data_IF_835374191023
#
_entry.id   IF_835374191023
#
_cell.length_a   1.000
_cell.length_b   1.000
_cell.length_c   1.000
_cell.angle_alpha   90.00
_cell.angle_beta   90.00
_cell.angle_gamma   90.00
#
_symmetry.space_group_name_H-M   'P 1'
#
loop_
_entity.id
_entity.type
_entity.pdbx_description
1 polymer ?
#
# COMPACT_ATOMS: atom_id res chain seq x y z
N UNK A 1 -0.30 13.06 33.84
CA UNK A 1 0.51 14.46 33.25
C UNK A 1 1.34 13.81 32.24
N UNK A 2 2.92 12.93 31.70
CA UNK A 2 2.74 12.56 30.31
C UNK A 2 2.21 11.51 29.43
N UNK A 3 1.00 10.55 30.36
CA UNK A 3 0.22 9.46 29.90
C UNK A 3 -0.84 10.36 29.29
N UNK A 4 -0.96 11.37 29.94
CA UNK A 4 -2.92 12.20 29.26
C UNK A 4 -1.36 13.05 27.88
N UNK A 5 -0.79 13.79 28.16
CA UNK A 5 -0.11 14.41 26.73
C UNK A 5 0.59 13.52 26.23
N UNK A 6 0.71 12.25 25.97
CA UNK A 6 0.79 10.68 25.37
C UNK A 6 -1.16 10.74 24.37
N UNK A 7 -1.76 10.57 25.15
CA UNK A 7 -2.97 10.23 24.66
C UNK A 7 -3.44 11.90 24.01
N UNK A 8 -3.50 12.82 24.37
CA UNK A 8 -3.84 14.17 23.65
C UNK A 8 -2.97 14.03 22.02
N UNK A 9 -1.67 14.26 22.18
CA UNK A 9 -1.17 13.87 20.75
C UNK A 9 -1.48 12.62 20.04
N UNK A 10 -1.55 11.90 20.64
CA UNK A 10 -2.34 10.36 19.60
C UNK A 10 -3.61 11.02 19.17
N UNK A 11 -4.74 11.75 19.56
CA UNK A 11 -5.76 11.99 19.31
C UNK A 11 -5.45 13.25 18.39
N UNK A 12 -4.81 14.17 18.29
CA UNK A 12 -4.68 14.71 17.55
C UNK A 12 -3.57 14.15 15.92
N UNK A 13 -2.96 13.29 15.99
CA UNK A 13 -2.20 12.57 15.00
C UNK A 13 -3.60 11.66 14.37
N UNK A 14 -4.74 11.10 15.26
CA UNK A 14 -5.88 10.09 15.12
C UNK A 14 -6.88 11.24 14.24
N UNK A 15 -6.86 12.17 14.47
CA UNK A 15 -7.96 13.09 13.65
C UNK A 15 -7.09 14.10 12.54
N UNK A 16 -6.50 13.95 11.92
CA UNK A 16 -5.47 13.88 10.76
C UNK A 16 -5.75 13.77 9.45
N UNK A 17 -6.62 12.50 9.56
CA UNK A 17 -7.27 11.54 8.31
C UNK A 17 -8.55 11.56 8.84
N UNK A 18 -9.29 11.88 7.40
CA UNK A 18 -11.26 11.55 7.99
C UNK A 18 -11.04 9.76 7.88
N UNK A 19 -12.04 9.34 8.80
CA UNK A 19 -12.35 8.18 8.46
C UNK A 19 -12.79 7.17 6.71
N UNK A 20 -13.22 8.14 5.59
CA UNK A 20 -13.47 7.68 4.52
C UNK A 20 -11.86 7.65 3.94
N UNK A 21 -11.01 8.71 4.14
CA UNK A 21 -9.67 8.54 3.32
C UNK A 21 -8.50 7.16 4.40
N UNK A 22 -9.05 7.01 5.54
CA UNK A 22 -8.46 6.16 6.29
C UNK A 22 -9.07 4.42 5.56
N UNK A 23 -9.56 4.54 4.96
CA UNK A 23 -10.52 3.09 4.29
C UNK A 23 -9.78 3.11 2.91
N UNK A 24 -9.64 4.32 2.15
CA UNK A 24 -8.79 4.10 1.04
C UNK A 24 -7.54 3.73 1.17
N UNK A 25 -6.90 4.36 2.14
CA UNK A 25 -5.37 4.19 2.11
C UNK A 25 -5.52 2.39 3.11
N UNK A 26 -6.11 2.17 3.78
CA UNK A 26 -5.84 0.91 3.91
C UNK A 26 -5.94 -0.38 3.10
N UNK A 27 -6.95 0.15 1.92
CA UNK A 27 -7.29 -0.41 0.31
C UNK A 27 -6.02 -0.83 -0.07
N UNK A 28 -5.30 0.27 -0.26
CA UNK A 28 -3.98 0.51 -0.84
C UNK A 28 -2.74 -0.48 -0.60
N UNK A 29 -2.78 -0.40 1.15
CA UNK A 29 -1.45 -1.04 1.79
C UNK A 29 -2.16 -2.66 2.10
N UNK A 30 -3.02 -2.87 1.65
CA UNK A 30 -3.54 -4.49 2.16
C UNK A 30 -2.75 -4.61 0.59
N UNK A 31 -3.65 -4.42 -0.89
CA UNK A 31 -2.89 -4.68 -2.25
C UNK A 31 -1.52 -4.64 -2.15
N UNK A 32 -0.70 -3.52 -1.69
CA UNK A 32 0.75 -3.99 -1.72
C UNK A 32 1.29 -4.95 -1.22
N UNK A 33 0.97 -5.37 0.22
CA UNK A 33 1.26 -6.02 1.31
C UNK A 33 1.24 -7.61 0.50
N UNK A 34 -0.13 -7.82 0.14
CA UNK A 34 -0.23 -9.16 -0.60
C UNK A 34 0.45 -9.38 -1.99
N UNK A 35 0.82 -8.00 -2.50
CA UNK A 35 1.85 -8.20 -4.18
C UNK A 35 3.54 -8.75 -3.41
N UNK A 36 3.75 -7.81 -2.26
CA UNK A 36 5.03 -8.58 -2.01
C UNK A 36 4.88 -9.85 -1.34
N UNK A 37 4.26 -10.19 -0.72
CA UNK A 37 4.02 -11.54 -0.25
C UNK A 37 3.87 -12.93 -0.93
N UNK A 38 3.74 -12.70 -2.36
CA UNK A 38 3.62 -13.04 -3.41
C UNK A 38 5.04 -12.95 -4.31
N UNK A 39 5.91 -11.58 -4.06
CA UNK A 39 6.82 -11.18 -5.33
C UNK A 39 8.54 -11.56 -4.62
N UNK A 40 8.41 -10.99 -3.16
CA UNK A 40 9.02 -10.69 -2.57
C UNK A 40 8.79 -11.30 -0.76
N UNK A 41 8.82 -12.31 -0.48
CA UNK A 41 8.07 -12.62 0.99
C UNK A 41 8.89 -12.51 1.77
N UNK A 42 10.08 -12.06 1.08
CA UNK A 42 11.39 -11.70 2.51
C UNK A 42 10.96 -10.28 3.17
N UNK A 43 10.30 -9.41 2.62
CA UNK A 43 10.12 -8.01 3.23
C UNK A 43 8.71 -8.16 3.93
N UNK A 44 8.36 -9.21 3.94
CA UNK A 44 6.45 -9.02 4.65
C UNK A 44 7.08 -9.11 6.12
N UNK A 45 6.41 -9.14 7.42
CA UNK A 45 6.69 -9.59 8.64
C UNK A 45 6.36 -10.60 9.05
N UNK A 46 7.13 -10.99 9.43
CA UNK A 46 7.59 -12.64 9.73
C UNK A 46 6.12 -13.58 10.37
N UNK A 47 5.40 -12.55 11.25
CA UNK A 47 4.24 -12.80 11.74
C UNK A 47 3.19 -12.63 11.04
N UNK A 48 3.00 -11.70 10.14
CA UNK A 48 2.14 -11.60 9.22
C UNK A 48 1.96 -12.17 8.42
N UNK A 49 3.43 -12.91 7.50
CA UNK A 49 3.63 -13.41 6.25
C UNK A 49 3.61 -15.06 6.75
N UNK A 50 3.68 -15.74 8.44
CA UNK A 50 3.44 -16.93 8.84
C UNK A 50 1.79 -17.08 8.65
N UNK A 51 1.04 -16.17 9.20
CA UNK A 51 -0.34 -15.96 8.70
C UNK A 51 -0.62 -15.85 7.20
N UNK A 52 -0.10 -15.09 6.63
CA UNK A 52 -0.60 -15.62 5.02
C UNK A 52 -0.57 -17.12 4.64
N UNK A 53 0.87 -17.50 5.16
CA UNK A 53 1.05 -18.79 4.46
C UNK A 53 -0.01 -20.11 4.80
N UNK A 54 -0.62 -19.26 5.99
CA UNK A 54 -1.43 -20.30 6.20
C UNK A 54 -3.60 -20.66 5.51
N UNK A 55 -3.32 -19.78 4.74
CA UNK A 55 -4.54 -19.14 3.70
C UNK A 55 -4.22 -20.56 2.38
N UNK A 56 -5.30 -20.96 2.13
CA UNK A 56 -5.02 -22.02 1.01
C UNK A 56 -4.57 -21.35 -0.03
N UNK A 57 -3.49 -22.20 -0.88
CA UNK A 57 -2.56 -21.44 -1.88
C UNK A 57 -3.70 -21.48 -3.12
N UNK A 58 -4.86 -21.99 -3.47
CA UNK A 58 -5.88 -21.80 -4.38
C UNK A 58 -6.28 -20.09 -4.77
N UNK A 59 -6.39 -20.13 -6.01
CA UNK A 59 -6.46 -18.89 -6.87
C UNK A 59 -7.99 -18.67 -6.36
N UNK A 60 -8.59 -19.10 -4.95
CA UNK A 60 -10.04 -18.78 -4.93
C UNK A 60 -10.11 -17.49 -4.80
N UNK A 61 -11.23 -16.75 -5.05
CA UNK A 61 -12.10 -15.46 -4.42
C UNK A 61 -11.99 -15.39 -3.46
N UNK A 62 -11.66 -16.38 -2.36
CA UNK A 62 -12.20 -16.96 -0.83
C UNK A 62 -10.98 -16.98 -0.26
N UNK A 63 -10.25 -17.91 -0.45
CA UNK A 63 -8.51 -17.46 -0.28
C UNK A 63 -7.60 -15.57 0.07
N UNK A 64 -8.20 -15.14 -1.17
CA UNK A 64 -8.08 -13.82 -1.57
C UNK A 64 -8.53 -13.01 -0.50
N UNK A 65 -9.57 -13.21 -0.14
CA UNK A 65 -10.33 -12.01 0.70
C UNK A 65 -10.20 -12.56 2.23
N UNK A 66 -9.62 -13.86 2.43
CA UNK A 66 -9.46 -14.32 3.94
C UNK A 66 -7.86 -13.47 4.17
N UNK A 67 -6.89 -13.62 2.83
CA UNK A 67 -5.57 -13.08 3.39
C UNK A 67 -5.85 -11.14 3.24
N UNK A 68 -6.40 -10.65 2.36
CA UNK A 68 -7.31 -9.34 2.71
C UNK A 68 -7.34 -9.15 4.02
N UNK A 69 -8.12 -9.84 4.54
CA UNK A 69 -8.96 -9.62 6.28
C UNK A 69 -7.51 -9.93 7.27
N UNK A 70 -6.65 -10.71 6.72
CA UNK A 70 -5.48 -10.95 8.02
C UNK A 70 -4.74 -9.73 7.57
N UNK A 71 -4.55 -9.06 6.64
CA UNK A 71 -3.37 -7.86 6.69
C UNK A 71 -3.98 -6.44 7.10
N UNK A 72 -5.73 -6.68 6.95
CA UNK A 72 -6.18 -5.63 7.37
C UNK A 72 -6.29 -5.33 9.07
N UNK A 73 -7.14 -6.67 9.53
CA UNK A 73 -6.70 -6.99 11.05
C UNK A 73 -5.42 -6.18 11.31
N UNK A 74 -4.22 -6.52 10.96
CA UNK A 74 -2.45 -6.40 11.07
C UNK A 74 -2.47 -4.94 11.15
N UNK A 75 -3.16 -4.40 10.44
CA UNK A 75 -2.61 -3.03 10.09
C UNK A 75 -3.45 -2.20 11.27
N UNK A 76 -4.97 -2.50 11.27
CA UNK A 76 -6.20 -1.52 12.31
C UNK A 76 -5.26 -1.78 13.70
N UNK A 77 -5.11 -3.14 13.80
CA UNK A 77 -4.58 -3.45 15.60
C UNK A 77 -3.15 -2.40 16.09
N UNK A 78 -3.27 -2.04 17.15
CA UNK A 78 -2.55 -1.26 17.86
C UNK A 78 -0.60 -1.75 17.74
N UNK A 79 -0.36 -2.24 16.45
CA UNK A 79 0.94 -2.59 16.52
C UNK A 79 1.56 -1.93 16.14
N UNK A 80 3.14 -1.81 16.78
CA UNK A 80 3.76 -0.81 16.06
C UNK A 80 4.79 -1.32 15.02
N UNK A 81 5.15 -2.75 15.08
CA UNK A 81 5.70 -3.21 14.22
C UNK A 81 4.54 -2.73 12.95
N UNK A 82 5.53 -2.80 11.32
CA UNK A 82 4.84 -2.60 10.15
C UNK A 82 4.90 -3.50 9.78
N UNK A 83 3.80 -3.51 8.79
CA UNK A 83 3.36 -5.25 8.03
C UNK A 83 4.52 -5.35 7.13
N UNK A 84 5.42 -4.23 6.71
CA UNK A 84 6.29 -4.81 5.58
C UNK A 84 8.35 -4.28 6.55
N UNK A 85 9.29 -4.78 6.46
CA UNK A 85 10.19 -4.08 6.35
C UNK A 85 10.09 -2.54 5.42
N UNK A 86 10.32 -1.54 6.20
CA UNK A 86 9.87 -0.78 5.66
C UNK A 86 10.90 0.27 5.21
N UNK A 87 12.60 -0.45 5.94
CA UNK A 87 13.74 -0.32 5.61
C UNK A 87 13.99 -0.81 4.10
N UNK A 88 13.94 -1.93 4.10
CA UNK A 88 14.31 -2.59 3.13
C UNK A 88 13.60 -2.89 1.41
N UNK A 89 12.00 -2.13 1.99
CA UNK A 89 11.24 -1.33 0.86
C UNK A 89 11.83 -0.74 -0.16
N UNK A 90 12.62 -0.91 -1.32
CA UNK A 90 13.07 0.11 -2.59
C UNK A 90 12.05 0.75 -3.18
N UNK A 91 12.05 1.25 -4.07
CA UNK A 91 11.36 2.41 -4.97
C UNK A 91 10.51 1.73 -5.93
N UNK A 92 11.45 0.73 -6.19
CA UNK A 92 11.73 0.11 -7.65
C UNK A 92 10.37 -1.31 -7.48
N UNK A 93 10.59 -1.96 -6.03
CA UNK A 93 9.21 -2.92 -5.58
C UNK A 93 7.98 -2.05 -5.71
N UNK A 94 7.93 -0.99 -5.79
CA UNK A 94 6.53 0.16 -5.61
C UNK A 94 6.17 0.23 -6.80
N UNK A 95 7.28 0.57 -7.98
CA UNK A 95 7.38 1.15 -9.29
C UNK A 95 6.40 -0.32 -10.28
N UNK A 96 7.10 -1.79 -9.97
CA UNK A 96 7.09 -2.83 -10.01
C UNK A 96 5.39 -3.43 -10.00
N UNK A 97 5.07 -3.03 -8.34
CA UNK A 97 3.34 -3.20 -8.02
C UNK A 97 2.53 -2.25 -8.67
N UNK A 98 2.75 -1.23 -8.73
CA UNK A 98 2.29 0.18 -10.25
C UNK A 98 1.45 -0.74 -11.09
N UNK A 99 2.58 -1.00 -11.79
CA UNK A 99 3.03 -1.77 -13.20
C UNK A 99 2.01 -3.19 -13.23
N UNK A 100 2.10 -4.00 -12.03
CA UNK A 100 1.16 -5.12 -11.98
C UNK A 100 -0.11 -4.81 -11.62
N UNK A 101 -0.78 -3.35 -11.23
CA UNK A 101 -2.42 -3.62 -11.22
C UNK A 101 -3.25 -3.26 -12.37
N UNK A 102 -4.09 -3.82 -12.12
CA UNK A 102 -5.28 -4.59 -13.77
C UNK A 102 -6.74 -3.60 -13.54
N UNK A 103 -7.23 -3.41 -13.94
CA UNK A 103 -8.92 -3.33 -13.61
C UNK A 103 -9.41 -4.09 -14.23
N UNK A 104 -10.88 -4.80 -13.85
CA UNK A 104 -11.37 -5.39 -14.48
C UNK A 104 -11.63 -6.17 -15.32
N UNK A 105 -11.90 -5.15 -16.06
CA UNK A 105 -11.91 -4.75 -17.28
C UNK A 105 -10.84 -5.32 -18.29
N UNK A 106 -10.09 -5.30 -17.76
CA UNK A 106 -8.48 -6.32 -18.10
C UNK A 106 -7.40 -4.85 -18.83
N UNK A 107 -7.99 -3.69 -18.41
CA UNK A 107 -7.30 -2.24 -19.14
C UNK A 107 -6.64 -1.85 -17.53
N UNK A 108 -5.26 -1.16 -18.15
CA UNK A 108 -4.71 -0.52 -17.13
C UNK A 108 -5.48 0.32 -16.38
N UNK A 109 -4.98 1.07 -15.34
CA UNK A 109 -5.16 1.98 -14.39
C UNK A 109 -5.59 2.92 -14.93
N UNK A 110 -6.23 4.32 -14.52
CA UNK A 110 -5.88 5.45 -14.58
C UNK A 110 -5.60 6.61 -13.53
N UNK A 111 -5.61 7.66 -13.74
CA UNK A 111 -4.25 8.47 -13.03
C UNK A 111 -4.66 8.50 -11.71
N UNK A 112 -6.18 8.58 -11.27
CA UNK A 112 -6.85 8.82 -9.93
C UNK A 112 -6.58 7.51 -9.12
N UNK A 113 -6.23 6.15 -9.92
CA UNK A 113 -6.21 4.96 -8.96
C UNK A 113 -5.06 5.01 -8.61
N UNK A 114 -3.84 5.09 -9.47
CA UNK A 114 -2.59 5.54 -9.30
C UNK A 114 -2.19 6.48 -8.19
N UNK A 115 -2.65 7.80 -8.21
CA UNK A 115 -2.53 8.78 -7.04
C UNK A 115 -3.05 8.12 -6.12
N UNK A 116 -3.86 7.01 -5.62
CA UNK A 116 -4.30 6.97 -4.38
C UNK A 116 -3.68 5.99 -3.88
N UNK A 117 -3.26 4.89 -4.79
CA UNK A 117 -2.08 3.84 -4.12
C UNK A 117 -0.94 4.57 -3.87
N UNK A 118 -0.24 5.70 -4.68
CA UNK A 118 0.55 6.25 -3.95
C UNK A 118 0.53 7.30 -2.26
N UNK A 119 -0.56 7.48 -1.93
CA UNK A 119 -0.94 7.94 -1.58
C UNK A 119 -1.03 7.22 0.06
N UNK A 120 -1.61 5.83 -0.45
CA UNK A 120 -1.84 4.97 0.47
C UNK A 120 0.04 4.26 1.19
N UNK A 121 0.64 4.39 0.01
CA UNK A 121 2.10 3.81 0.85
C UNK A 121 2.47 4.89 1.83
N UNK A 122 2.77 6.31 1.43
CA UNK A 122 3.08 7.23 1.77
C UNK A 122 2.45 7.20 3.40
N UNK A 123 0.89 6.96 3.39
CA UNK A 123 0.43 6.72 4.63
C UNK A 123 1.24 5.78 5.52
N UNK A 124 1.00 4.54 4.56
CA UNK A 124 1.79 3.26 5.37
C UNK A 124 3.03 3.81 6.36
N UNK A 125 4.01 4.32 5.51
CA UNK A 125 5.32 4.68 6.14
C UNK A 125 4.73 5.98 7.69
N UNK A 126 4.05 7.15 7.36
CA UNK A 126 3.25 7.85 8.43
C UNK A 126 2.71 7.23 9.14
N UNK A 127 1.99 5.93 9.34
CA UNK A 127 1.45 5.36 10.31
C UNK A 127 2.26 4.59 11.09
N UNK A 128 3.56 3.80 10.65
CA UNK A 128 4.57 3.65 11.68
C UNK A 128 5.61 4.34 12.39
N UNK A 129 5.77 5.69 11.56
CA UNK A 129 6.26 7.08 12.16
C UNK A 129 8.36 6.70 11.18
N UNK A 130 7.97 5.93 10.10
CA UNK A 130 9.30 5.51 9.92
C UNK A 130 9.83 6.33 8.44
N UNK A 131 10.53 6.66 8.78
CA UNK A 131 11.28 7.95 7.56
C UNK A 131 10.94 7.17 6.31
N UNK A 132 10.71 7.51 5.46
CA UNK A 132 10.73 7.24 3.80
C UNK A 132 12.22 7.58 3.19
N UNK A 133 13.07 6.12 2.55
CA UNK A 133 14.33 6.37 2.37
C UNK A 133 14.19 8.06 1.25
N UNK A 134 15.78 8.33 1.25
CA UNK A 134 15.75 9.58 0.56
C UNK A 134 16.00 9.48 -1.14
N UNK A 135 14.98 10.71 -1.54
CA UNK A 135 15.05 10.71 -3.13
C UNK A 135 13.43 10.01 -3.76
N UNK A 136 13.19 8.86 -2.34
CA UNK A 136 11.84 8.17 -2.58
C UNK A 136 10.91 9.41 -3.73
N UNK A 137 10.45 10.63 -2.78
CA UNK A 137 9.39 11.33 -3.34
C UNK A 137 9.80 11.55 -5.29
N UNK A 138 11.32 12.24 -5.10
CA UNK A 138 11.65 12.70 -6.01
C UNK A 138 10.93 11.26 -7.34
N UNK A 139 11.54 10.47 -6.82
CA UNK A 139 11.68 8.85 -8.18
C UNK A 139 10.38 8.64 -8.46
N UNK A 140 9.58 9.14 -7.42
CA UNK A 140 8.16 8.13 -7.73
C UNK A 140 7.23 9.56 -8.52
N UNK A 141 7.86 10.84 -8.28
CA UNK A 141 7.07 11.87 -8.99
C UNK A 141 7.78 11.78 -10.84
N UNK A 142 8.59 11.44 -10.93
CA UNK A 142 9.21 11.42 -12.13
C UNK A 142 8.96 9.84 -12.76
N UNK A 143 8.44 8.68 -12.01
CA UNK A 143 7.78 7.66 -12.83
C UNK A 143 6.57 7.81 -12.46
N UNK A 144 5.68 8.72 -11.90
CA UNK A 144 4.38 8.90 -12.30
C UNK A 144 4.11 9.89 -13.76
N UNK A 145 5.04 11.09 -13.41
CA UNK A 145 5.19 11.81 -14.55
C UNK A 145 5.46 11.22 -16.13
N UNK A 146 6.14 9.53 -15.90
CA UNK A 146 6.05 9.03 -17.26
C UNK A 146 5.06 7.85 -17.39
N UNK A 147 4.07 7.63 -16.31
CA UNK A 147 2.94 6.67 -16.37
C UNK A 147 1.76 7.90 -16.55
N UNK A 148 2.22 9.44 -16.54
CA UNK A 148 0.80 9.94 -17.00
C UNK A 148 0.70 9.93 -18.34
N UNK A 149 1.94 10.50 -19.22
CA UNK A 149 2.31 10.12 -20.70
C UNK A 149 2.26 8.80 -21.54
N UNK A 150 2.22 7.87 -20.67
CA UNK A 150 1.75 6.51 -21.06
C UNK A 150 0.35 6.39 -20.98
N UNK A 151 -0.56 6.70 -20.04
CA UNK A 151 -2.22 6.84 -20.19
C UNK A 151 -2.72 7.70 -21.04
N UNK A 152 -2.00 8.35 -21.17
CA UNK A 152 -2.49 9.39 -22.21
C UNK A 152 -1.92 9.12 -23.57
N UNK A 153 -1.34 8.47 -24.16
CA UNK A 153 -1.00 7.59 -25.22
C UNK A 153 -1.90 6.63 -25.50
N UNK A 154 -2.03 5.70 -24.72
CA UNK A 154 -2.81 4.79 -24.52
C UNK A 154 -4.61 5.03 -24.92
N UNK A 155 -4.68 6.26 -24.46
CA UNK A 155 -6.01 6.76 -24.64
C UNK A 155 -6.29 7.08 -25.74
N UNK A 156 -5.13 7.87 -26.49
CA UNK A 156 -4.95 8.90 -28.12
C UNK A 156 -5.27 7.07 -28.78
N UNK A 157 -4.43 6.24 -28.43
CA UNK A 157 -4.26 4.80 -29.53
C UNK A 157 -5.57 4.14 -29.67
N UNK A 158 -6.41 3.93 -28.45
CA UNK A 158 -7.63 3.83 -28.31
C UNK A 158 -8.67 4.03 -28.82
N UNK A 159 -8.49 5.56 -29.52
CA UNK A 159 -9.43 6.20 -29.65
C UNK A 159 -9.36 6.82 -31.11
N UNK A 160 -8.26 6.42 -31.71
CA UNK A 160 -8.44 6.24 -33.18
C UNK A 160 -8.19 5.13 -34.01
#
# INVERSE_FOLDING_TARGET
MMEELNNEVQMVRNNTVNAKSKSFYLYGIIKYVLWLHDHKPGVVEPSLRALLDTVATDDTTEAYKQKQSHVKLYVESDRREPPLDLVDSNVHDFECFFMSLWRKDGKKPGKSLYGSMRSSIFHLYRLYDVQMPENYDNELRKFFKGLKRSVVRRQQESNA
#
